data_IF_984290209883
#
_entry.id   IF_984290209883
#
_cell.length_a   1.000
_cell.length_b   1.000
_cell.length_c   1.000
_cell.angle_alpha   90.00
_cell.angle_beta   90.00
_cell.angle_gamma   90.00
#
_symmetry.space_group_name_H-M   'P 1'
#
loop_
_entity.id
_entity.type
_entity.pdbx_description
1 polymer ?
#
# COMPACT_ATOMS: atom_id res chain seq x y z
N UNK A 1 11.45 17.83 7.60
CA UNK A 1 9.65 18.40 7.50
C UNK A 1 8.97 17.35 7.95
N UNK A 2 8.70 16.97 8.93
CA UNK A 2 8.02 15.99 9.70
C UNK A 2 6.52 15.91 9.04
N UNK A 3 6.30 14.58 8.70
CA UNK A 3 4.53 14.31 8.04
C UNK A 3 3.86 13.56 9.25
N UNK A 4 2.74 14.39 9.17
CA UNK A 4 1.78 14.11 9.96
C UNK A 4 1.15 12.45 9.98
N UNK A 5 1.28 11.54 11.51
CA UNK A 5 0.77 10.65 11.64
C UNK A 5 0.63 10.02 12.78
N UNK A 6 0.01 9.16 12.88
CA UNK A 6 -0.56 8.19 14.23
C UNK A 6 0.26 7.23 14.28
N UNK A 7 0.50 6.60 16.04
CA UNK A 7 1.47 5.65 16.42
C UNK A 7 0.73 5.41 17.67
N UNK A 8 0.22 3.54 17.51
CA UNK A 8 -0.56 2.73 18.07
C UNK A 8 0.09 1.58 18.16
N UNK A 9 -0.09 0.65 19.26
CA UNK A 9 0.36 -0.61 19.72
C UNK A 9 1.39 -0.79 19.44
N UNK A 10 2.08 -2.02 19.75
CA UNK A 10 3.29 -2.60 20.47
C UNK A 10 3.72 -3.83 19.38
N UNK A 11 5.03 -3.93 19.13
CA UNK A 11 5.58 -5.13 18.56
C UNK A 11 6.18 -4.17 17.48
N UNK A 12 6.54 -4.98 16.19
CA UNK A 12 8.06 -4.55 15.16
C UNK A 12 7.09 -3.57 14.58
N UNK A 13 7.59 -2.43 13.97
CA UNK A 13 7.11 -1.48 13.47
C UNK A 13 6.68 -1.92 11.97
N UNK A 14 5.08 -1.15 11.21
CA UNK A 14 4.94 -1.29 10.59
C UNK A 14 4.50 0.02 10.08
N UNK A 15 4.95 0.23 9.41
CA UNK A 15 4.29 1.54 8.53
C UNK A 15 2.87 1.38 7.72
N UNK A 16 2.20 2.21 7.34
CA UNK A 16 1.11 2.08 6.40
C UNK A 16 0.56 3.76 5.64
N UNK A 17 1.21 3.36 4.64
CA UNK A 17 0.80 4.49 3.56
C UNK A 17 -0.63 4.26 2.36
N UNK A 18 -1.10 5.48 2.88
CA UNK A 18 -2.40 5.40 1.85
C UNK A 18 -2.65 5.87 0.29
N UNK A 19 -3.86 5.64 -0.14
CA UNK A 19 -3.78 6.04 -1.69
C UNK A 19 -3.72 7.54 -2.28
N UNK A 20 -3.55 7.86 -2.94
CA UNK A 20 -3.99 9.07 -3.70
C UNK A 20 -4.96 9.76 -3.52
N UNK A 21 -5.57 10.97 -2.66
CA UNK A 21 -6.60 11.76 -2.44
C UNK A 21 -7.10 10.96 -0.50
N UNK A 22 -6.36 9.96 -0.45
CA UNK A 22 -6.88 9.91 1.03
C UNK A 22 -6.41 10.50 2.43
N UNK A 23 -5.96 9.52 3.51
CA UNK A 23 -5.20 10.26 4.64
C UNK A 23 -5.39 9.06 5.70
N UNK A 24 -4.48 8.53 6.46
CA UNK A 24 -4.18 8.10 7.54
C UNK A 24 -5.02 7.12 8.31
N UNK A 25 -6.12 7.72 8.43
CA UNK A 25 -7.58 7.25 8.93
C UNK A 25 -8.28 5.93 8.06
N UNK A 26 -7.84 6.11 6.42
CA UNK A 26 -7.86 4.86 5.79
C UNK A 26 -7.82 3.60 6.52
N UNK A 27 -6.33 3.84 7.20
CA UNK A 27 -6.23 2.24 8.38
C UNK A 27 -7.40 1.92 9.35
N UNK A 28 -7.88 3.32 10.28
CA UNK A 28 -8.72 2.82 11.29
C UNK A 28 -9.61 1.69 11.93
N UNK A 29 -10.17 1.11 10.52
CA UNK A 29 -11.10 -0.12 10.51
C UNK A 29 -9.71 -1.25 10.58
N UNK A 30 -8.54 -1.50 10.19
CA UNK A 30 -7.53 -2.44 10.59
C UNK A 30 -6.46 -2.33 11.88
N UNK A 31 -6.81 -1.30 12.75
CA UNK A 31 -6.18 -1.01 13.44
C UNK A 31 -6.44 -2.04 14.94
N UNK A 32 -7.50 -2.09 15.19
CA UNK A 32 -7.95 -3.22 16.48
C UNK A 32 -7.80 -4.64 16.05
N UNK A 33 -7.10 -5.14 15.12
CA UNK A 33 -6.84 -6.26 14.59
C UNK A 33 -5.36 -6.47 14.74
N UNK A 34 -4.57 -5.01 14.45
CA UNK A 34 -3.30 -5.77 14.39
C UNK A 34 -2.40 -4.97 15.47
N UNK A 35 -2.86 -3.85 16.80
CA UNK A 35 -2.36 -3.27 17.67
C UNK A 35 -1.75 -3.80 18.34
N UNK A 36 -2.02 -5.39 18.64
CA UNK A 36 -1.51 -6.05 19.84
C UNK A 36 -0.52 -6.58 19.05
N UNK A 37 0.40 -6.39 18.09
CA UNK A 37 1.14 -7.50 17.43
C UNK A 37 1.93 -6.79 16.36
N UNK A 38 1.10 -5.30 16.46
CA UNK A 38 2.56 -4.43 15.40
C UNK A 38 2.49 -2.94 16.18
N UNK A 39 3.37 -2.43 16.48
CA UNK A 39 3.42 -0.62 15.92
C UNK A 39 2.94 -0.58 15.03
N UNK A 40 1.72 0.17 14.86
CA UNK A 40 1.22 0.64 13.71
C UNK A 40 1.66 2.55 13.26
N UNK A 41 2.30 2.73 12.78
CA UNK A 41 2.63 3.96 12.22
C UNK A 41 1.63 4.39 10.93
N UNK A 42 0.65 5.10 10.79
CA UNK A 42 -0.03 5.34 9.80
C UNK A 42 0.15 6.97 9.71
N UNK A 43 0.62 7.07 8.20
CA UNK A 43 1.42 7.79 8.01
C UNK A 43 0.04 9.01 7.22
N UNK A 44 0.19 10.29 6.99
CA UNK A 44 -0.58 11.10 6.24
C UNK A 44 0.88 11.20 5.10
N UNK A 45 0.34 10.97 3.88
CA UNK A 45 1.61 11.23 2.54
C UNK A 45 1.68 13.21 2.57
N UNK A 46 2.64 13.17 2.14
CA UNK A 46 2.84 14.91 1.72
C UNK A 46 1.51 15.45 0.30
N UNK A 47 1.43 16.19 1.21
CA UNK A 47 0.31 17.00 0.61
C UNK A 47 -1.16 16.66 1.15
N UNK A 48 -1.36 15.63 1.82
CA UNK A 48 -2.58 15.09 1.80
C UNK A 48 -2.93 15.05 3.82
N UNK A 49 -3.73 15.03 4.04
CA UNK A 49 -4.34 15.24 5.46
C UNK A 49 -4.11 16.11 6.10
N UNK A 50 -3.27 16.09 7.58
CA UNK A 50 -2.88 17.04 8.11
C UNK A 50 -1.30 17.27 7.75
N UNK A 51 -0.52 16.56 6.54
CA UNK A 51 1.02 16.76 6.46
C UNK A 51 1.21 17.86 5.22
N UNK A 52 2.68 18.37 5.53
CA UNK A 52 2.96 19.93 4.62
C UNK A 52 2.38 19.71 3.53
N UNK A 53 2.78 20.70 2.82
CA UNK A 53 2.26 20.68 1.27
C UNK A 53 3.17 20.22 0.72
N UNK A 54 2.65 19.52 -0.25
CA UNK A 54 3.77 18.63 -1.05
C UNK A 54 4.50 19.37 -2.53
N UNK A 55 5.53 19.26 -2.75
CA UNK A 55 6.24 19.98 -3.30
C UNK A 55 7.74 19.36 -4.02
N UNK A 56 7.58 18.71 -5.29
CA UNK A 56 8.49 18.06 -6.03
C UNK A 56 9.53 18.66 -6.15
N UNK A 57 9.78 19.86 -6.46
CA UNK A 57 11.16 20.54 -6.55
C UNK A 57 11.51 20.10 -8.30
N UNK A 58 10.67 20.52 -9.14
CA UNK A 58 11.35 19.88 -10.41
C UNK A 58 11.22 18.27 -10.75
N UNK A 59 11.39 17.53 -9.33
CA UNK A 59 11.87 16.00 -9.42
C UNK A 59 10.50 15.45 -9.94
N UNK A 60 10.40 14.23 -10.42
CA UNK A 60 9.04 12.73 -10.84
C UNK A 60 8.34 13.25 -9.39
N UNK A 61 7.15 13.70 -9.18
CA UNK A 61 6.57 13.29 -8.51
C UNK A 61 6.44 12.33 -7.37
N UNK A 62 6.47 11.27 -8.33
CA UNK A 62 6.44 10.16 -7.27
C UNK A 62 7.18 9.50 -6.59
N UNK A 63 8.48 9.25 -7.33
CA UNK A 63 9.76 9.72 -6.70
C UNK A 63 10.39 10.41 -5.78
N UNK A 64 9.73 11.91 -5.77
CA UNK A 64 10.24 12.81 -4.73
C UNK A 64 9.10 12.70 -3.41
N UNK A 65 8.21 12.41 -3.75
CA UNK A 65 7.61 11.59 -2.68
C UNK A 65 7.07 10.30 -1.91
N UNK A 66 8.75 9.35 -2.39
CA UNK A 66 8.91 8.25 -1.46
C UNK A 66 9.73 8.36 -1.42
N UNK A 67 11.12 9.65 -1.30
CA UNK A 67 12.07 10.05 -1.08
C UNK A 67 11.71 10.90 0.22
N UNK A 68 10.48 11.87 0.46
CA UNK A 68 9.84 12.11 1.81
C UNK A 68 9.21 11.43 2.51
N UNK A 69 8.73 9.78 2.07
CA UNK A 69 8.60 9.16 3.27
C UNK A 69 10.29 8.35 3.60
N UNK A 70 11.22 8.18 2.85
CA UNK A 70 12.13 7.35 3.35
C UNK A 70 12.43 8.41 4.59
N UNK A 71 12.74 9.66 3.91
CA UNK A 71 13.68 10.64 4.95
C UNK A 71 12.53 10.58 6.56
N UNK A 72 10.84 10.88 6.49
CA UNK A 72 10.82 10.59 7.96
C UNK A 72 11.04 9.32 8.18
N UNK A 73 11.42 8.01 7.42
CA UNK A 73 11.33 6.73 8.47
C UNK A 73 12.85 7.62 8.88
N UNK A 74 13.92 7.71 8.72
CA UNK A 74 15.21 8.37 9.27
C UNK A 74 14.29 9.10 10.23
N UNK A 75 13.85 10.16 10.04
CA UNK A 75 13.41 11.43 11.38
C UNK A 75 12.89 10.31 12.52
N UNK A 76 12.48 9.21 12.19
CA UNK A 76 11.60 8.28 13.36
C UNK A 76 12.15 7.35 13.57
N UNK A 77 14.11 7.33 13.29
CA UNK A 77 14.97 6.13 13.97
C UNK A 77 14.48 4.88 12.98
N UNK A 78 13.71 4.57 11.69
CA UNK A 78 13.43 3.32 11.19
C UNK A 78 14.15 3.18 10.24
N UNK A 79 15.31 2.09 10.29
CA UNK A 79 16.33 2.23 9.86
C UNK A 79 15.57 1.11 8.53
N UNK A 80 14.65 -0.07 8.64
CA UNK A 80 14.02 -0.90 7.67
C UNK A 80 13.02 -1.54 8.62
N UNK A 81 11.40 -0.63 9.09
CA UNK A 81 10.62 -1.33 9.24
C UNK A 81 9.75 -2.03 8.21
N UNK A 82 8.92 -2.68 8.57
CA UNK A 82 7.94 -3.44 7.88
C UNK A 82 6.74 -2.34 7.03
N UNK A 83 7.27 -2.36 5.70
CA UNK A 83 6.25 -0.75 4.64
C UNK A 83 5.32 -1.64 4.43
N UNK A 84 4.08 -1.11 4.55
CA UNK A 84 2.47 -1.60 3.58
C UNK A 84 1.60 -0.47 2.97
N UNK A 85 0.99 -0.22 2.13
CA UNK A 85 0.60 0.49 1.54
C UNK A 85 -0.57 0.01 0.21
N UNK A 86 -1.60 1.09 0.17
CA UNK A 86 -2.92 0.78 -1.05
C UNK A 86 -2.47 2.26 -1.88
N UNK A 87 -2.45 1.42 -2.77
CA UNK A 87 -2.43 2.34 -4.04
C UNK A 87 -1.44 2.92 -4.32
N UNK A 88 -1.75 4.16 -4.31
CA UNK A 88 -0.13 4.77 -4.38
C UNK A 88 1.08 4.78 -3.05
N UNK A 89 0.36 4.28 -1.97
CA UNK A 89 1.02 3.92 -1.06
C UNK A 89 1.66 2.65 -1.23
N UNK A 90 1.24 1.64 -1.64
CA UNK A 90 1.66 0.59 -2.12
C UNK A 90 2.68 0.55 -3.02
N UNK A 91 2.80 1.58 -4.52
CA UNK A 91 3.75 1.90 -5.08
C UNK A 91 4.74 2.77 -4.40
N UNK A 92 4.48 3.43 -3.50
CA UNK A 92 5.74 3.91 -2.00
C UNK A 92 6.33 2.94 -1.64
N UNK A 93 5.69 1.77 -1.14
CA UNK A 93 6.23 0.96 -0.55
C UNK A 93 7.18 -0.31 -0.95
N UNK A 94 6.62 -0.26 -1.91
CA UNK A 94 7.68 -1.10 -3.46
C UNK A 94 8.81 -0.47 -3.48
N UNK A 95 8.92 0.89 -4.07
CA UNK A 95 10.03 2.05 -4.10
C UNK A 95 10.52 2.01 -2.87
N UNK A 96 9.96 1.77 -1.38
CA UNK A 96 11.27 1.87 -0.06
C UNK A 96 11.99 0.18 0.05
N UNK A 97 10.78 -1.26 -0.69
CA UNK A 97 11.47 -2.42 -0.74
C UNK A 97 12.52 -1.91 -1.78
N UNK A 98 12.46 -1.33 -2.84
CA UNK A 98 13.48 -1.78 -3.47
C UNK A 98 14.81 -0.56 -3.41
N UNK A 99 14.83 0.33 -2.89
CA UNK A 99 15.50 1.31 -2.28
C UNK A 99 16.49 0.92 -1.12
N UNK A 100 16.14 -0.50 -0.61
CA UNK A 100 16.60 -1.81 0.79
C UNK A 100 16.10 -1.03 1.81
N UNK A 101 15.37 -0.02 2.15
CA UNK A 101 14.75 0.61 3.36
C UNK A 101 13.03 0.02 4.07
N UNK A 102 13.06 -1.30 3.25
CA UNK A 102 11.96 -2.04 4.08
C UNK A 102 12.25 -3.40 3.76
N UNK A 103 12.09 -4.04 5.68
CA UNK A 103 12.41 -5.24 6.20
C UNK A 103 11.09 -6.02 5.19
N UNK A 104 9.96 -6.28 5.09
CA UNK A 104 8.60 -6.13 4.14
C UNK A 104 8.23 -5.16 3.81
N UNK A 105 7.56 -5.67 2.19
CA UNK A 105 6.61 -4.79 1.66
C UNK A 105 5.45 -5.32 1.56
N UNK A 106 4.45 -4.92 1.62
CA UNK A 106 3.07 -5.48 1.33
C UNK A 106 2.04 -4.12 0.16
N UNK A 107 2.04 -4.41 -0.48
CA UNK A 107 1.07 -3.36 -1.41
C UNK A 107 -0.40 -4.03 -2.06
N UNK A 108 -1.23 -3.31 -1.34
CA UNK A 108 -3.19 -3.47 -1.73
C UNK A 108 -2.77 -2.86 -2.83
N UNK A 109 -3.41 -3.24 -4.03
CA UNK A 109 -3.67 -3.48 -5.54
C UNK A 109 -2.66 -1.71 -5.94
N UNK A 110 -1.41 -1.81 -5.62
CA UNK A 110 -0.75 -1.00 -5.89
C UNK A 110 -0.38 -0.46 -6.90
N UNK A 111 -0.01 1.20 -7.16
CA UNK A 111 -0.12 1.54 -8.48
C UNK A 111 1.16 1.37 -9.37
N UNK A 112 1.53 1.29 -10.81
CA UNK A 112 2.20 1.42 -11.79
C UNK A 112 2.62 0.28 -12.68
N UNK A 113 1.54 -0.78 -12.25
CA UNK A 113 1.09 -2.30 -12.97
C UNK A 113 0.36 -1.68 -14.28
N UNK A 114 0.46 -0.78 -15.06
CA UNK A 114 -0.56 -0.30 -16.08
C UNK A 114 -0.15 -1.43 -17.18
N UNK A 115 -1.35 -2.41 -17.49
CA UNK A 115 -1.19 -3.36 -18.83
C UNK A 115 -1.09 -1.97 -20.45
N UNK A 116 -1.36 -1.12 -20.20
CA UNK A 116 -1.11 0.55 -21.25
C UNK A 116 -1.68 1.37 -20.78
N UNK A 117 -1.37 2.51 -21.64
CA UNK A 117 -1.70 4.15 -20.84
C UNK A 117 -3.21 4.54 -21.24
N UNK A 118 -3.70 3.51 -21.40
CA UNK A 118 -5.29 3.62 -21.69
C UNK A 118 -6.09 3.02 -20.16
N UNK A 119 -5.51 2.45 -19.33
CA UNK A 119 -5.60 1.89 -18.10
C UNK A 119 -5.32 3.33 -17.08
N UNK A 120 -4.35 3.98 -17.26
CA UNK A 120 -3.86 5.29 -16.76
C UNK A 120 -5.18 6.19 -16.80
N UNK A 121 -5.23 6.42 -18.18
CA UNK A 121 -6.28 7.42 -18.66
C UNK A 121 -7.63 7.11 -17.64
N UNK A 122 -8.30 6.19 -18.22
CA UNK A 122 -9.04 6.02 -17.07
C UNK A 122 -9.25 5.70 -15.82
N UNK A 123 -8.59 5.82 -14.85
CA UNK A 123 -8.10 5.68 -13.83
C UNK A 123 -7.84 7.24 -13.58
N UNK A 124 -7.01 8.54 -14.31
CA UNK A 124 -7.13 9.49 -14.65
C UNK A 124 -8.52 10.46 -14.65
N UNK A 125 -9.41 9.76 -15.42
CA UNK A 125 -11.02 10.05 -15.62
C UNK A 125 -11.80 9.79 -14.78
N UNK A 126 -11.49 8.64 -13.89
CA UNK A 126 -12.55 8.37 -12.58
C UNK A 126 -12.50 9.56 -11.35
N UNK A 127 -10.55 9.99 -11.18
CA UNK A 127 -10.34 11.05 -10.50
C UNK A 127 -10.65 12.43 -10.61
N UNK A 128 -11.23 12.91 -11.72
CA UNK A 128 -11.34 14.02 -12.58
C UNK A 128 -13.07 13.86 -12.64
N UNK A 129 -13.75 13.11 -12.46
CA UNK A 129 -15.25 12.90 -11.97
C UNK A 129 -15.32 13.20 -10.13
N UNK A 130 -14.62 12.38 -9.60
CA UNK A 130 -14.56 12.70 -8.04
C UNK A 130 -14.30 13.80 -7.78
N UNK A 131 -13.42 14.44 -7.97
CA UNK A 131 -13.08 15.84 -8.32
C UNK A 131 -14.25 16.88 -8.10
N UNK A 132 -14.52 17.26 -9.67
CA UNK A 132 -15.56 17.78 -9.80
C UNK A 132 -17.36 17.25 -8.92
N UNK A 133 -17.46 16.19 -8.96
CA UNK A 133 -18.12 15.62 -7.77
C UNK A 133 -18.57 16.34 -6.24
N UNK A 134 -16.91 16.49 -6.28
CA UNK A 134 -16.76 16.62 -4.72
C UNK A 134 -16.64 18.05 -4.80
N UNK A 135 -16.16 19.20 -5.57
CA UNK A 135 -16.72 20.55 -5.59
C UNK A 135 -18.43 20.64 -5.62
N UNK A 136 -18.63 20.25 -6.67
CA UNK A 136 -20.15 20.40 -6.25
C UNK A 136 -21.18 19.99 -5.25
N UNK A 137 -20.49 18.91 -4.85
CA UNK A 137 -21.19 18.48 -3.35
C UNK A 137 -21.03 18.90 -2.42
N UNK A 138 -19.96 19.77 -2.27
CA UNK A 138 -19.20 20.75 -0.86
C UNK A 138 -20.68 20.85 0.35
N UNK A 139 -21.58 21.51 -0.27
CA UNK A 139 -22.52 21.80 1.11
C UNK A 139 -23.44 20.86 1.22
N UNK A 140 -23.59 19.74 0.26
CA UNK A 140 -24.58 18.62 0.54
C UNK A 140 -23.68 17.57 1.03
N UNK A 141 -22.05 17.34 0.83
CA UNK A 141 -21.49 16.23 1.35
C UNK A 141 -22.04 16.08 2.90
N UNK A 142 -22.20 16.48 3.92
CA UNK A 142 -22.85 15.84 5.45
C UNK A 142 -24.25 15.31 5.02
N UNK A 143 -25.04 15.41 4.34
CA UNK A 143 -26.39 14.75 4.00
C UNK A 143 -26.16 13.58 3.33
N UNK A 144 -25.00 13.53 2.14
CA UNK A 144 -24.85 12.56 1.42
C UNK A 144 -24.20 11.26 1.96
N UNK A 145 -22.66 11.76 2.79
CA UNK A 145 -22.45 11.47 4.08
C UNK A 145 -23.30 10.50 5.13
N UNK A 146 -24.43 11.16 5.43
CA UNK A 146 -25.54 10.20 6.21
C UNK A 146 -25.95 9.29 5.25
N UNK A 147 -26.17 9.21 4.31
CA UNK A 147 -27.06 8.20 3.74
C UNK A 147 -26.17 7.11 3.40
N UNK A 148 -27.21 5.90 2.96
CA UNK A 148 -26.13 4.33 2.23
C UNK A 148 -26.23 5.09 1.13
N UNK A 149 -27.50 5.23 0.72
CA UNK A 149 -27.24 5.62 -1.08
C UNK A 149 -26.06 6.84 -1.61
N UNK A 150 -26.23 8.33 -0.24
CA UNK A 150 -25.35 8.73 -1.06
C UNK A 150 -23.54 8.42 -0.99
N UNK A 151 -23.05 7.48 0.51
CA UNK A 151 -22.20 6.58 0.40
C UNK A 151 -21.70 5.85 -1.25
N UNK A 152 -22.79 5.39 -1.33
CA UNK A 152 -22.63 4.26 -2.55
C UNK A 152 -22.11 5.48 -3.51
N UNK A 153 -22.95 6.43 -4.34
CA UNK A 153 -22.72 7.23 -5.12
C UNK A 153 -21.27 8.27 -4.93
N UNK A 154 -20.65 8.24 -3.98
CA UNK A 154 -19.48 8.74 -3.35
C UNK A 154 -18.34 7.80 -3.75
N UNK A 155 -18.66 6.72 -3.17
CA UNK A 155 -17.61 5.87 -2.72
C UNK A 155 -17.26 4.35 -3.45
N UNK A 156 -18.41 4.22 -4.59
CA UNK A 156 -18.68 2.87 -5.32
C UNK A 156 -17.40 2.45 -6.33
N UNK A 157 -16.77 3.68 -6.82
CA UNK A 157 -15.67 3.96 -7.60
C UNK A 157 -14.88 3.09 -6.92
N UNK A 158 -14.12 3.30 -5.61
CA UNK A 158 -12.92 3.28 -4.84
C UNK A 158 -13.76 1.91 -3.96
N UNK A 159 -14.69 1.30 -3.36
CA UNK A 159 -15.06 0.94 -1.89
C UNK A 159 -16.12 -0.29 -2.76
N UNK A 160 -15.89 -1.62 -2.54
CA UNK A 160 -17.33 -2.58 -2.77
C UNK A 160 -18.27 -2.40 -2.21
N UNK A 161 -18.19 -2.55 -1.19
CA UNK A 161 -19.35 -2.44 0.11
C UNK A 161 -19.18 -0.73 0.67
N UNK A 162 -19.73 0.57 0.28
CA UNK A 162 -19.97 1.60 0.81
C UNK A 162 -20.90 2.02 1.92
N UNK A 163 -21.48 0.78 2.00
CA UNK A 163 -22.71 0.78 3.31
C UNK A 163 -21.62 0.70 4.53
N UNK A 164 -20.17 0.42 4.65
CA UNK A 164 -19.67 -0.69 5.72
C UNK A 164 -19.07 1.14 6.11
N UNK A 165 -18.45 2.24 5.70
CA UNK A 165 -18.11 3.49 5.72
C UNK A 165 -19.08 4.02 6.82
N UNK A 166 -18.66 4.54 7.87
CA UNK A 166 -19.64 5.31 8.56
C UNK A 166 -19.59 6.53 8.03
N UNK A 167 -20.72 7.91 8.28
CA UNK A 167 -20.78 9.10 7.81
C UNK A 167 -20.09 10.03 8.17
N UNK A 168 -19.04 9.75 9.09
CA UNK A 168 -18.18 10.28 9.77
C UNK A 168 -16.43 9.91 8.85
N UNK A 169 -16.78 8.74 8.53
CA UNK A 169 -15.58 8.38 7.82
C UNK A 169 -15.69 8.89 6.16
N UNK A 170 -17.18 8.64 5.34
CA UNK A 170 -17.35 9.00 4.67
C UNK A 170 -17.03 10.80 4.57
N UNK A 171 -17.44 11.45 5.03
CA UNK A 171 -17.44 12.87 5.16
C UNK A 171 -15.86 13.55 5.21
N UNK A 172 -15.18 12.85 6.35
CA UNK A 172 -13.96 13.06 6.51
C UNK A 172 -13.33 12.72 5.07
N UNK A 173 -13.47 11.57 4.44
CA UNK A 173 -12.46 11.10 3.12
C UNK A 173 -13.16 12.18 1.93
N UNK A 174 -13.85 12.52 2.13
CA UNK A 174 -14.60 13.67 1.01
C UNK A 174 -13.47 14.84 0.78
N UNK A 175 -13.42 15.34 2.19
CA UNK A 175 -12.45 16.18 2.69
C UNK A 175 -11.03 16.34 2.29
N UNK A 176 -10.87 15.05 2.93
CA UNK A 176 -9.71 14.86 2.52
C UNK A 176 -8.90 15.21 0.96
N UNK A 177 -9.72 14.27 0.04
CA UNK A 177 -9.67 14.26 -1.47
C UNK A 177 -9.66 15.98 -2.21
N UNK A 178 -10.33 16.77 -0.96
CA UNK A 178 -10.46 18.06 -1.68
C UNK A 178 -9.23 19.14 -1.28
N UNK A 179 -8.89 18.62 0.26
CA UNK A 179 -7.50 19.27 0.44
C UNK A 179 -6.36 18.78 -0.20
N UNK A 180 -6.46 17.40 -0.53
CA UNK A 180 -5.13 16.70 -1.06
C UNK A 180 -5.04 16.84 -3.04
N UNK A 181 -6.29 18.05 -3.18
CA UNK A 181 -5.95 18.02 -4.96
C UNK A 181 -4.73 19.21 -5.53
N UNK A 182 -4.05 19.51 -4.91
CA UNK A 182 -2.90 19.96 -5.72
C UNK A 182 -1.76 19.06 -5.77
N UNK A 183 -1.46 17.61 -4.87
CA UNK A 183 -0.85 16.37 -4.64
C UNK A 183 -1.36 15.53 -5.68
N UNK A 184 -2.65 15.46 -5.89
CA UNK A 184 -3.29 14.48 -6.83
C UNK A 184 -3.05 14.92 -8.20
N UNK A 185 -2.92 16.31 -8.72
CA UNK A 185 -2.99 16.54 -10.04
C UNK A 185 -1.47 16.46 -10.44
N UNK A 186 -0.65 16.71 -9.42
CA UNK A 186 0.49 16.18 -9.71
C UNK A 186 1.08 15.17 -10.01
N UNK A 187 0.52 14.03 -9.19
CA UNK A 187 0.73 12.15 -9.49
C UNK A 187 0.24 11.92 -10.34
N UNK A 188 -1.13 12.18 -10.63
CA UNK A 188 -2.00 11.80 -12.36
C UNK A 188 -1.35 13.08 -13.24
N UNK A 189 -0.44 13.81 -12.99
CA UNK A 189 0.24 14.33 -14.56
C UNK A 189 0.77 13.39 -15.81
N UNK A 190 1.98 12.54 -14.94
CA UNK A 190 2.35 11.23 -15.51
C UNK A 190 1.63 10.02 -14.60
N UNK A 191 1.77 9.04 -15.94
CA UNK A 191 1.85 7.43 -15.05
C UNK A 191 3.14 7.54 -14.44
N UNK A 192 3.18 6.94 -13.04
CA UNK A 192 3.64 5.91 -12.49
C UNK A 192 4.42 4.63 -13.23
N UNK A 193 5.43 4.25 -14.03
CA UNK A 193 5.51 2.68 -14.08
C UNK A 193 6.39 2.00 -13.17
N UNK A 194 6.30 1.11 -12.18
CA UNK A 194 7.04 0.68 -11.72
C UNK A 194 8.25 -0.93 -12.51
N UNK A 195 9.13 -0.62 -12.37
CA UNK A 195 9.98 -1.19 -13.10
C UNK A 195 11.23 -1.94 -12.35
N UNK A 196 11.40 -1.09 -10.80
CA UNK A 196 12.55 -1.09 -10.57
C UNK A 196 12.95 -2.82 -9.96
N UNK A 197 13.43 -3.19 -9.33
CA UNK A 197 14.06 -4.62 -8.91
C UNK A 197 13.59 -4.62 -7.32
N UNK A 198 13.52 -5.36 -7.04
CA UNK A 198 13.45 -5.29 -5.47
C UNK A 198 14.30 -7.03 -5.12
N UNK A 199 15.48 -6.57 -4.14
CA UNK A 199 15.94 -8.12 -3.87
C UNK A 199 15.29 -9.03 -3.26
N UNK A 200 15.65 -10.34 -4.22
CA UNK A 200 14.97 -11.38 -3.76
C UNK A 200 14.77 -11.89 -1.55
N UNK A 201 15.23 -11.29 -0.90
CA UNK A 201 15.69 -11.38 0.14
C UNK A 201 14.40 -10.24 0.80
N UNK A 202 13.95 -9.03 0.37
CA UNK A 202 12.53 -8.62 0.93
C UNK A 202 11.72 -9.25 0.55
N UNK A 203 10.94 -9.80 1.81
CA UNK A 203 10.04 -10.47 1.35
C UNK A 203 8.60 -9.70 0.60
N UNK A 204 7.70 -9.92 -0.36
CA UNK A 204 7.17 -8.97 -1.01
C UNK A 204 5.80 -9.42 -1.07
N UNK A 205 4.62 -8.74 -0.57
CA UNK A 205 3.24 -9.71 -0.73
C UNK A 205 2.61 -8.01 -1.61
N UNK A 206 1.52 -8.95 -2.77
CA UNK A 206 0.71 -8.38 -3.78
C UNK A 206 -0.77 -8.41 -3.31
N UNK A 207 -1.48 -7.79 -3.08
CA UNK A 207 -2.95 -8.06 -2.73
C UNK A 207 -4.00 -7.51 -3.57
N UNK A 208 -4.89 -7.91 -4.25
CA UNK A 208 -5.30 -7.10 -5.29
C UNK A 208 -6.74 -7.19 -4.84
N UNK A 209 -7.70 -6.30 -5.04
CA UNK A 209 -9.03 -6.71 -5.05
C UNK A 209 -9.94 -6.66 -5.84
N UNK A 210 -10.56 -8.04 -6.00
CA UNK A 210 -11.17 -8.46 -6.83
C UNK A 210 -12.37 -7.91 -7.99
N UNK A 211 -12.89 -6.41 -7.11
CA UNK A 211 -13.72 -5.81 -7.61
C UNK A 211 -13.18 -4.76 -7.57
N UNK A 212 -11.95 -4.48 -8.19
CA UNK A 212 -11.50 -3.39 -7.85
C UNK A 212 -11.63 -2.43 -9.44
N UNK A 213 -12.23 -1.29 -9.18
CA UNK A 213 -12.47 -0.69 -10.69
C UNK A 213 -11.92 0.58 -10.82
N UNK A 214 -11.16 1.24 -10.17
CA UNK A 214 -10.13 2.11 -10.23
C UNK A 214 -8.88 1.45 -10.91
N UNK A 215 -8.01 0.51 -10.46
CA UNK A 215 -7.08 -0.31 -10.84
C UNK A 215 -7.32 -1.71 -10.84
N UNK A 216 -7.71 -1.82 -12.69
CA UNK A 216 -8.15 -3.35 -12.91
C UNK A 216 -7.70 -4.39 -12.17
N UNK A 217 -8.06 -5.43 -12.29
CA UNK A 217 -7.91 -6.88 -11.58
C UNK A 217 -6.64 -6.83 -12.63
N UNK A 218 -7.28 -7.16 -13.98
CA UNK A 218 -5.78 -7.30 -15.44
C UNK A 218 -4.15 -6.75 -14.97
N UNK A 219 -4.12 -5.59 -13.82
CA UNK A 219 -3.23 -4.85 -13.57
C UNK A 219 -2.23 -6.16 -12.74
N UNK A 220 -2.84 -6.79 -11.87
CA UNK A 220 -2.09 -8.25 -11.08
C UNK A 220 -1.42 -9.01 -11.90
N UNK A 221 -1.60 -9.11 -13.59
CA UNK A 221 -0.93 -10.10 -13.93
C UNK A 221 0.28 -9.12 -14.47
N UNK A 222 0.56 -8.08 -14.81
CA UNK A 222 1.81 -7.07 -14.89
C UNK A 222 2.28 -7.30 -13.67
N UNK A 223 2.04 -7.15 -12.33
CA UNK A 223 2.95 -7.02 -11.41
C UNK A 223 3.67 -8.53 -10.47
N UNK A 224 2.42 -9.83 -11.23
CA UNK A 224 2.86 -11.07 -11.13
C UNK A 224 4.59 -11.57 -12.06
N UNK A 225 4.51 -10.68 -13.11
CA UNK A 225 5.48 -11.34 -13.83
C UNK A 225 6.30 -10.00 -13.69
N UNK A 226 5.96 -8.68 -13.28
CA UNK A 226 7.43 -8.05 -12.69
C UNK A 226 8.09 -8.29 -11.52
N UNK A 227 7.28 -8.75 -10.60
CA UNK A 227 7.63 -9.29 -9.23
C UNK A 227 7.13 -10.98 -9.35
N UNK A 228 8.07 -11.99 -10.22
CA UNK A 228 7.37 -13.12 -9.56
C UNK A 228 7.86 -14.00 -8.38
N UNK A 229 9.29 -13.41 -7.92
CA UNK A 229 9.15 -13.85 -5.98
C UNK A 229 8.25 -12.97 -5.16
N UNK A 230 7.73 -12.21 -5.92
CA UNK A 230 6.63 -11.98 -4.65
C UNK A 230 5.28 -13.02 -4.74
N UNK A 231 4.54 -12.80 -3.29
CA UNK A 231 3.02 -13.51 -2.98
C UNK A 231 2.12 -12.99 -3.41
N UNK A 232 1.75 -13.35 -4.91
CA UNK A 232 0.33 -12.78 -5.09
C UNK A 232 -1.32 -13.16 -4.91
N UNK A 233 -1.61 -12.27 -3.79
CA UNK A 233 -3.01 -13.12 -3.45
C UNK A 233 -4.17 -11.83 -4.15
N UNK A 234 -5.38 -12.78 -4.40
CA UNK A 234 -6.30 -12.38 -4.34
C UNK A 234 -6.84 -11.83 -2.98
N UNK A 235 -7.97 -10.92 -3.07
CA UNK A 235 -8.81 -10.18 -1.83
C UNK A 235 -10.13 -10.68 -2.68
N UNK A 236 -10.47 -11.33 -2.35
CA UNK A 236 -12.28 -11.42 -2.88
C UNK A 236 -13.40 -10.28 -2.32
N UNK A 237 -13.55 -10.43 -3.50
CA UNK A 237 -14.75 -9.11 -2.84
C UNK A 237 -14.61 -7.96 -2.57
N UNK A 238 -13.56 -7.75 -2.56
CA UNK A 238 -12.66 -6.23 -1.92
C UNK A 238 -12.28 -5.35 -3.93
N UNK A 239 -12.85 -3.98 -3.49
CA UNK A 239 -12.57 -3.04 -4.25
C UNK A 239 -11.06 -2.48 -4.08
N UNK A 240 -10.87 -1.58 -4.58
CA UNK A 240 -9.43 -0.42 -4.63
C UNK A 240 -9.04 -0.71 -3.15
N UNK A 241 -10.32 0.39 -2.39
CA UNK A 241 -9.75 0.48 -0.49
C UNK A 241 -10.43 -0.83 0.16
N UNK A 242 -9.74 -1.50 -0.16
CA UNK A 242 -10.07 -3.19 1.01
C UNK A 242 -10.06 -3.14 1.94
N UNK A 243 -9.05 -2.32 3.25
CA UNK A 243 -9.34 -2.00 3.97
C UNK A 243 -10.90 -1.39 4.91
N UNK A 244 -11.69 -1.24 4.28
CA UNK A 244 -13.12 -1.18 4.30
C UNK A 244 -13.82 -1.96 3.74
N UNK A 245 -13.62 -2.63 2.51
CA UNK A 245 -14.40 -3.77 2.48
C UNK A 245 -14.45 -5.11 3.29
N UNK A 246 -13.10 -5.80 3.47
CA UNK A 246 -12.57 -6.68 4.64
C UNK A 246 -11.42 -6.25 5.46
N UNK A 247 -11.90 -5.72 6.48
CA UNK A 247 -10.83 -5.56 7.28
C UNK A 247 -9.86 -6.22 7.98
N UNK A 248 -11.07 -7.71 8.41
CA UNK A 248 -10.29 -8.94 8.71
C UNK A 248 -9.21 -9.52 7.40
N UNK A 249 -9.87 -9.56 6.31
CA UNK A 249 -8.92 -10.35 5.43
C UNK A 249 -7.46 -8.91 5.43
N UNK A 250 -7.91 -8.09 5.02
CA UNK A 250 -7.07 -7.39 4.89
C UNK A 250 -5.30 -7.02 6.69
N UNK A 251 -6.23 -7.40 7.25
CA UNK A 251 -5.12 -7.24 8.66
C UNK A 251 -4.68 -8.75 8.40
N UNK A 252 -4.82 -9.89 8.51
CA UNK A 252 -4.44 -11.44 7.98
C UNK A 252 -3.14 -11.27 7.21
N UNK A 253 -3.62 -10.23 5.72
CA UNK A 253 -2.52 -10.05 4.64
C UNK A 253 -1.45 -9.17 5.42
N UNK A 254 -2.07 -8.31 5.98
CA UNK A 254 -0.69 -7.48 6.92
C UNK A 254 0.24 -7.83 7.75
N UNK A 255 -0.51 -8.84 8.68
CA UNK A 255 0.11 -9.35 9.52
C UNK A 255 1.41 -10.56 9.22
N UNK A 256 1.02 -11.23 7.66
CA UNK A 256 1.84 -12.25 7.19
C UNK A 256 2.66 -11.56 6.54
N UNK A 257 2.17 -10.91 5.45
CA UNK A 257 3.20 -10.04 4.88
C UNK A 257 4.27 -9.18 5.29
N UNK A 258 4.03 -9.15 6.94
CA UNK A 258 4.71 -8.19 8.02
C UNK A 258 5.81 -9.51 8.80
N UNK A 259 5.55 -10.71 8.41
CA UNK A 259 6.45 -11.90 9.05
C UNK A 259 7.78 -11.79 8.14
N UNK A 260 8.96 -11.58 8.91
CA UNK A 260 10.22 -12.63 8.34
C UNK A 260 9.71 -13.55 8.06
N UNK A 261 10.75 -14.45 7.07
CA UNK A 261 10.50 -15.96 6.73
C UNK A 261 11.47 -17.21 8.36
N UNK A 262 11.38 -17.53 8.86
CA UNK A 262 12.26 -18.24 10.03
C UNK A 262 13.46 -18.29 9.28
N UNK A 263 14.37 -18.24 9.49
CA UNK A 263 15.78 -18.74 8.79
C UNK A 263 16.06 -20.42 8.85
N UNK A 264 15.66 -21.05 7.77
CA UNK A 264 16.23 -21.76 7.46
C UNK A 264 17.63 -22.42 7.70
N UNK A 265 17.68 -23.04 8.97
CA UNK A 265 18.71 -24.01 9.60
C UNK A 265 19.34 -24.53 7.69
N UNK A 266 20.89 -24.03 7.89
CA UNK A 266 21.83 -24.50 6.65
C UNK A 266 21.59 -26.33 6.88
N UNK A 267 21.54 -26.86 6.16
CA UNK A 267 21.55 -27.74 5.43
C UNK A 267 22.68 -28.67 6.17
N UNK A 268 22.83 -29.07 7.62
CA UNK A 268 24.11 -29.82 8.07
C UNK A 268 24.41 -30.29 7.21
N UNK A 269 26.23 -29.56 6.90
CA UNK A 269 27.14 -30.27 6.06
C UNK A 269 27.17 -31.91 6.19
N UNK A 270 26.91 -32.45 5.08
CA UNK A 270 27.17 -34.42 5.19
C UNK A 270 28.73 -34.15 5.49
N UNK A 271 28.67 -34.88 6.75
CA UNK A 271 30.47 -35.21 7.00
C UNK A 271 31.09 -36.42 5.41
N UNK A 272 32.08 -35.71 5.20
CA UNK A 272 32.49 -36.76 4.16
C UNK A 272 33.01 -38.01 4.82
N UNK A 273 32.32 -38.90 4.18
CA UNK A 273 32.54 -40.03 4.70
C UNK A 273 33.77 -40.97 5.13
N UNK A 274 33.67 -41.28 5.67
CA UNK A 274 35.35 -41.29 6.46
C UNK A 274 36.12 -42.95 5.50
N UNK A 275 36.56 -42.45 4.78
CA UNK A 275 37.09 -44.10 3.99
C UNK A 275 37.28 -45.24 4.60
N UNK A 276 36.89 -46.14 4.03
CA UNK A 276 37.20 -47.91 4.20
C UNK A 276 38.44 -47.52 4.28
N UNK A 277 39.75 -48.56 5.22
CA UNK A 277 40.60 -48.75 5.51
C UNK A 277 40.78 -50.06 4.27
N UNK A 278 42.03 -49.68 3.47
CA UNK A 278 42.63 -50.65 2.53
C UNK A 278 42.94 -51.87 2.96
N UNK A 279 42.00 -53.47 2.32
CA UNK A 279 42.51 -54.30 2.62
C UNK A 279 43.97 -54.84 1.95
N UNK A 280 44.87 -55.30 2.86
CA UNK A 280 46.14 -56.09 2.21
C UNK A 280 45.64 -57.44 1.12
N UNK A 281 46.16 -57.02 0.22
CA UNK A 281 46.34 -58.35 -0.94
C UNK A 281 47.20 -59.84 -0.34
N UNK A 282 46.41 -60.55 0.45
CA UNK A 282 46.91 -61.49 0.35
C UNK A 282 47.38 -62.71 -1.23
N UNK A 283 48.51 -63.28 -1.12
CA UNK A 283 49.25 -63.88 -1.93
C UNK A 283 48.51 -65.13 -2.53
#
# INVERSE_FOLDING_TARGET
>A
MTLAYDRVGSGPPLVLLHGVGHRRQAWTAVVPRLRDQRELIMVDLPGHGESPPFQPGGREPVQAMAEEVIAFLDELGLERPHVAGNSLGGALALIAGSEGRAATVTGLSPAGFWVHRRQFSYAKAIFKVMEVTGAGIQGSAPRLARSTTGRALLFAAVVSRPSRLSAEQALGDTQAFMIARPAVDLILANPLWFTAPIEEQVPVTIAWGTKDRLLLPSQADVARRQLPHARHLPLPGCGHVPMTDDPDLVARVLLDGSTLPTPTEPAATAEPAESAPDRPAER
#
